data_IF_090330761039
#
_entry.id   IF_090330761039
#
_cell.length_a   1.000
_cell.length_b   1.000
_cell.length_c   1.000
_cell.angle_alpha   90.00
_cell.angle_beta   90.00
_cell.angle_gamma   90.00
#
_symmetry.space_group_name_H-M   'P 1'
#
loop_
_entity.id
_entity.type
_entity.pdbx_description
1 polymer ?
#
# COMPACT_ATOMS: atom_id res chain seq x y z
N UNK A 1 -3.91 -26.45 5.40
CA UNK A 1 -3.32 -25.12 5.56
C UNK A 1 -3.80 -23.72 5.44
N UNK A 2 -5.03 -23.10 5.85
CA UNK A 2 -5.73 -21.90 5.81
C UNK A 2 -4.49 -21.18 5.62
N UNK A 3 -4.31 -20.73 4.74
CA UNK A 3 -2.95 -19.51 4.60
C UNK A 3 -4.03 -18.25 4.84
N UNK A 4 -3.32 -18.14 6.01
CA UNK A 4 -4.26 -16.42 6.08
C UNK A 4 -3.58 -15.51 5.58
N UNK A 5 -4.34 -14.72 4.46
CA UNK A 5 -4.16 -13.73 3.63
C UNK A 5 -4.01 -12.80 4.75
N UNK A 6 -2.77 -11.59 4.85
CA UNK A 6 -2.65 -10.81 5.21
C UNK A 6 -2.72 -9.48 4.92
N UNK A 7 -3.47 -9.48 3.60
CA UNK A 7 -3.91 -7.90 3.25
C UNK A 7 -5.27 -7.63 3.83
N UNK A 8 -5.21 -6.65 4.00
CA UNK A 8 -7.18 -6.14 4.20
C UNK A 8 -7.64 -6.33 3.26
N UNK A 9 -9.47 -6.83 3.72
CA UNK A 9 -9.94 -6.19 2.59
C UNK A 9 -10.33 -4.58 2.57
N UNK A 10 -11.04 -4.45 1.10
CA UNK A 10 -11.15 -2.96 1.26
C UNK A 10 -12.97 -2.46 1.43
N UNK A 11 -12.90 -2.09 2.71
CA UNK A 11 -14.01 -1.80 2.83
C UNK A 11 -14.74 -0.26 2.23
N UNK A 12 -15.41 -0.57 1.62
CA UNK A 12 -15.99 0.70 0.97
C UNK A 12 -15.42 0.95 -0.39
N UNK A 13 -16.49 2.00 -1.03
CA UNK A 13 -15.57 2.47 -2.19
C UNK A 13 -15.48 4.32 -2.25
N UNK A 14 -15.37 4.68 -1.40
CA UNK A 14 -14.40 6.05 -1.46
C UNK A 14 -13.66 6.49 -0.19
N UNK A 15 -13.03 7.53 -0.84
CA UNK A 15 -11.36 8.15 -0.51
C UNK A 15 -11.38 7.92 0.67
N UNK A 16 -12.14 7.73 1.64
CA UNK A 16 -12.16 7.12 3.23
C UNK A 16 -11.65 5.65 2.96
N UNK A 17 -12.21 4.99 2.61
CA UNK A 17 -12.12 3.43 1.97
C UNK A 17 -10.36 2.96 1.83
N UNK A 18 -10.00 3.80 0.93
CA UNK A 18 -8.77 3.82 0.22
C UNK A 18 -7.82 4.52 1.33
N UNK A 19 -7.88 5.77 2.05
CA UNK A 19 -7.28 5.87 3.10
C UNK A 19 -6.85 4.93 4.04
N UNK A 20 -8.02 4.34 4.61
CA UNK A 20 -8.21 3.39 5.85
C UNK A 20 -7.13 1.74 5.52
N UNK A 21 -7.35 1.63 4.13
CA UNK A 21 -7.00 0.63 3.56
C UNK A 21 -5.47 0.83 3.69
N UNK A 22 -4.70 2.01 3.18
CA UNK A 22 -3.23 2.06 3.29
C UNK A 22 -2.28 2.68 4.67
N UNK A 23 -3.93 3.13 5.51
CA UNK A 23 -3.53 2.62 7.28
C UNK A 23 -3.47 1.20 7.85
N UNK A 24 -4.50 0.48 7.32
CA UNK A 24 -3.77 -0.81 7.32
C UNK A 24 -3.05 -1.54 7.44
N UNK A 25 -2.45 -1.40 5.84
CA UNK A 25 -1.03 -2.22 5.50
C UNK A 25 0.05 -1.30 6.07
N UNK A 26 -0.40 0.04 6.57
CA UNK A 26 1.30 0.24 7.37
C UNK A 26 1.00 -0.29 8.34
N UNK A 27 0.17 -0.52 9.35
CA UNK A 27 0.14 -1.12 10.42
C UNK A 27 0.46 -2.51 10.82
N UNK A 28 0.15 -3.03 9.53
CA UNK A 28 0.74 -4.55 9.51
C UNK A 28 2.20 -4.34 8.77
N UNK A 29 2.52 -3.19 8.48
CA UNK A 29 4.33 -3.63 7.98
C UNK A 29 3.92 -4.24 6.50
N UNK A 30 3.11 -3.68 5.46
CA UNK A 30 2.54 -4.40 4.21
C UNK A 30 2.75 -3.50 3.38
N UNK A 31 3.11 -1.99 3.83
CA UNK A 31 2.81 -0.76 3.12
C UNK A 31 4.11 -1.19 1.81
N UNK A 32 3.74 -0.54 0.40
CA UNK A 32 4.63 -0.60 -0.56
C UNK A 32 4.26 0.69 -1.02
N UNK A 33 5.12 0.64 -2.71
CA UNK A 33 4.77 1.82 -3.32
C UNK A 33 3.45 1.32 -4.52
N UNK A 34 2.81 2.04 -4.15
CA UNK A 34 1.34 1.51 -4.89
C UNK A 34 1.41 1.29 -6.58
N UNK A 35 2.70 1.88 -7.32
CA UNK A 35 2.78 2.01 -8.76
C UNK A 35 4.04 0.56 -8.73
N UNK A 36 4.15 0.06 -7.79
CA UNK A 36 5.09 -1.28 -7.99
C UNK A 36 4.27 -2.58 -7.82
N UNK A 37 4.37 -3.44 -8.67
CA UNK A 37 4.20 -4.89 -8.81
C UNK A 37 4.22 -5.48 -7.32
N UNK A 38 3.18 -6.23 -6.50
CA UNK A 38 3.06 -6.51 -5.34
C UNK A 38 4.25 -7.54 -5.59
N UNK A 39 3.70 -8.73 -6.63
CA UNK A 39 5.00 -9.56 -6.98
C UNK A 39 6.97 -9.70 -6.82
N UNK A 40 6.96 -8.17 -7.01
CA UNK A 40 8.33 -8.41 -7.07
C UNK A 40 8.58 -7.46 -5.57
N UNK A 41 7.92 -7.05 -4.61
CA UNK A 41 8.45 -6.59 -3.62
C UNK A 41 8.91 -7.43 -2.72
N UNK A 42 10.03 -7.09 -2.29
CA UNK A 42 10.86 -8.24 -1.22
C UNK A 42 11.59 -7.03 -0.33
N UNK A 43 11.38 -7.96 1.17
CA UNK A 43 11.96 -7.51 2.63
C UNK A 43 13.39 -7.48 2.32
N UNK A 44 13.55 -5.96 2.79
CA UNK A 44 15.07 -5.48 2.61
C UNK A 44 15.75 -6.18 3.70
N UNK A 45 16.85 -6.85 3.64
CA UNK A 45 17.91 -7.49 4.51
C UNK A 45 17.87 -9.11 4.25
N UNK A 46 16.27 -9.50 3.96
CA UNK A 46 16.28 -11.30 3.14
C UNK A 46 16.25 -11.27 1.98
N UNK A 47 15.58 -10.62 1.56
CA UNK A 47 15.76 -10.48 -0.52
C UNK A 47 14.31 -11.32 -0.57
N UNK A 48 13.64 -12.12 0.42
CA UNK A 48 12.35 -12.68 0.21
C UNK A 48 11.65 -11.86 -0.26
N UNK A 49 10.37 -12.49 -0.83
CA UNK A 49 9.27 -11.68 -1.58
C UNK A 49 8.60 -11.36 -0.04
N UNK A 50 7.58 -9.97 -0.06
CA UNK A 50 7.37 -9.39 1.33
C UNK A 50 5.62 -9.90 1.05
N UNK A 51 5.34 -10.82 -0.08
CA UNK A 51 3.89 -10.91 -0.12
C UNK A 51 3.79 -12.90 -0.91
N UNK A 52 2.93 -13.15 -0.19
CA UNK A 52 2.77 -14.70 -1.14
C UNK A 52 2.23 -14.46 -2.16
N UNK A 53 2.08 -15.22 -3.37
CA UNK A 53 1.52 -15.37 -4.71
C UNK A 53 -0.23 -15.11 -4.22
N UNK A 54 -0.97 -15.00 -3.25
CA UNK A 54 -2.11 -15.18 -3.07
C UNK A 54 -2.29 -13.37 -2.06
N UNK A 55 -1.67 -13.54 -1.80
CA UNK A 55 -1.19 -11.76 -1.39
C UNK A 55 -1.13 -10.64 -1.99
N UNK A 56 -0.10 -11.13 -3.37
CA UNK A 56 0.17 -10.38 -3.88
C UNK A 56 -0.97 -9.87 -5.10
N UNK A 57 -1.67 -10.80 -5.49
CA UNK A 57 -3.07 -11.18 -6.04
C UNK A 57 -3.56 -10.53 -5.55
N UNK A 58 -4.20 -10.18 -3.81
CA UNK A 58 -5.08 -9.29 -3.39
C UNK A 58 -4.82 -8.00 -3.81
N UNK A 59 -3.74 -8.00 -3.51
CA UNK A 59 -3.41 -6.48 -3.34
C UNK A 59 -3.35 -5.71 -4.69
N UNK A 60 -2.81 -6.29 -5.57
CA UNK A 60 -2.75 -6.00 -7.45
C UNK A 60 -4.38 -5.72 -7.67
N UNK A 61 -5.26 -6.42 -6.86
CA UNK A 61 -6.81 -6.41 -7.49
C UNK A 61 -7.24 -5.25 -6.72
N UNK A 62 -7.13 -5.27 -5.22
CA UNK A 62 -7.58 -4.02 -4.60
C UNK A 62 -6.98 -2.33 -5.42
N UNK A 63 -5.67 -2.61 -5.67
CA UNK A 63 -5.19 -1.34 -6.24
C UNK A 63 -5.48 -1.25 -7.65
N UNK A 64 -5.69 -2.04 -8.47
CA UNK A 64 -6.50 -2.16 -9.66
C UNK A 64 -7.96 -1.76 -9.55
N UNK A 65 -8.96 -1.96 -8.88
CA UNK A 65 -9.88 -1.10 -8.50
C UNK A 65 -10.01 0.31 -7.65
N UNK A 66 -8.96 0.65 -7.06
CA UNK A 66 -8.11 2.06 -6.61
C UNK A 66 -7.88 3.19 -7.72
N UNK A 67 -7.14 2.17 -8.32
CA UNK A 67 -6.13 3.16 -9.55
C UNK A 67 -7.57 3.73 -10.87
N UNK A 68 -8.49 2.36 -10.76
CA UNK A 68 -9.58 2.75 -11.78
C UNK A 68 -10.34 3.55 -11.45
N UNK A 69 -10.92 3.85 -10.07
CA UNK A 69 -11.77 4.70 -9.84
C UNK A 69 -11.53 6.07 -9.34
N UNK A 70 -10.08 6.15 -8.74
CA UNK A 70 -9.40 7.51 -8.28
C UNK A 70 -8.04 7.79 -9.30
N UNK A 71 -7.99 6.98 -10.16
CA UNK A 71 -6.36 7.53 -11.06
C UNK A 71 -5.39 7.97 -9.87
N UNK A 72 -4.70 8.92 -10.49
CA UNK A 72 -3.35 9.16 -9.77
C UNK A 72 -3.49 9.85 -8.17
N UNK A 73 -5.01 9.68 -7.40
CA UNK A 73 -5.13 9.93 -6.54
C UNK A 73 -4.50 8.79 -5.39
N UNK A 74 -4.59 7.66 -5.73
CA UNK A 74 -3.64 6.45 -4.86
C UNK A 74 -2.74 6.94 -4.96
N UNK A 75 -1.98 7.90 -5.73
CA UNK A 75 -0.36 7.62 -5.36
C UNK A 75 -0.28 9.04 -4.24
N UNK A 76 -1.11 10.08 -4.32
CA UNK A 76 -1.18 10.94 -2.92
C UNK A 76 -1.52 10.65 -2.03
N UNK A 77 -2.11 9.46 -1.93
CA UNK A 77 -3.19 9.10 -0.84
C UNK A 77 -2.03 8.13 -0.10
N UNK A 78 -1.01 7.23 -0.70
CA UNK A 78 -0.12 6.52 -0.28
C UNK A 78 0.93 6.91 0.69
N UNK A 79 1.09 8.59 0.09
CA UNK A 79 2.32 8.95 0.40
C UNK A 79 2.38 9.40 1.71
N UNK A 80 1.96 10.51 2.26
CA UNK A 80 1.90 10.41 3.44
C UNK A 80 2.43 8.72 4.35
N UNK A 81 2.00 8.01 4.64
CA UNK A 81 1.97 6.55 5.04
C UNK A 81 3.45 6.25 4.70
N UNK A 82 3.73 6.45 3.06
CA UNK A 82 5.27 5.36 2.72
C UNK A 82 6.69 6.35 3.02
N UNK A 83 6.16 8.26 3.45
CA UNK A 83 7.00 8.86 4.07
C UNK A 83 7.60 8.36 5.56
N UNK A 84 6.34 8.28 6.07
CA UNK A 84 6.38 8.02 7.39
C UNK A 84 7.65 6.29 7.84
N UNK A 85 7.10 5.49 7.42
CA UNK A 85 7.68 4.69 6.99
C UNK A 85 9.32 4.60 6.13
N UNK A 86 9.89 5.98 5.40
CA UNK A 86 10.98 5.88 4.89
C UNK A 86 11.73 6.77 6.01
N UNK A 87 11.13 6.69 7.16
CA UNK A 87 11.19 7.87 7.95
C UNK A 87 11.81 9.82 7.75
N UNK A 88 10.91 9.96 7.05
CA UNK A 88 10.94 11.25 6.22
C UNK A 88 9.64 11.53 7.08
N UNK A 89 9.63 12.91 7.30
CA UNK A 89 8.52 13.77 7.95
C UNK A 89 7.23 14.07 6.70
N UNK A 90 6.24 14.12 6.39
CA UNK A 90 5.46 14.25 5.86
C UNK A 90 5.63 16.06 5.33
N UNK A 91 5.70 16.26 6.69
CA UNK A 91 5.02 18.07 6.54
C UNK A 91 6.43 19.15 6.31
N UNK A 92 7.42 18.19 6.41
CA UNK A 92 8.75 18.67 5.80
C UNK A 92 8.57 19.10 4.14
N UNK A 93 8.01 18.63 3.32
CA UNK A 93 8.06 19.26 1.81
C UNK A 93 6.80 20.60 1.88
N UNK A 94 6.18 21.13 2.59
CA UNK A 94 5.28 21.74 1.92
C UNK A 94 5.73 23.22 2.11
N UNK A 95 7.31 23.42 1.99
CA UNK A 95 8.35 24.20 2.43
C UNK A 95 8.94 24.63 1.14
N UNK A 96 8.98 23.33 -0.16
CA UNK A 96 10.15 23.34 -1.20
C UNK A 96 9.49 23.54 -2.57
N UNK A 97 8.03 23.59 -2.01
CA UNK A 97 6.84 24.23 -3.43
C UNK A 97 6.99 25.69 -3.49
#
# INVERSE_FOLDING_TARGET
MQYVNRIPDLTGQDEQAMQSWFAEMDKLDLLFHSEDRAEHIVQAGTGQPLFSDAEASKAESILTRLFTQFGDQVIEAAYPFFMRRSGIDPESWQHLA
#
